data_IF_336352132344
#
_entry.id   IF_336352132344
#
_cell.length_a   1.000
_cell.length_b   1.000
_cell.length_c   1.000
_cell.angle_alpha   90.00
_cell.angle_beta   90.00
_cell.angle_gamma   90.00
#
_symmetry.space_group_name_H-M   'P 1'
#
loop_
_entity.id
_entity.type
_entity.pdbx_description
1 polymer ?
#
# COMPACT_ATOMS: atom_id res chain seq x y z
N UNK A 1 6.09 9.32 12.74
CA UNK A 1 5.51 10.30 12.36
C UNK A 1 5.40 11.72 13.27
N UNK A 2 5.28 12.40 12.59
CA UNK A 2 5.41 13.60 12.98
C UNK A 2 4.42 14.90 13.35
N UNK A 3 4.06 15.47 13.88
CA UNK A 3 2.80 16.20 14.26
C UNK A 3 3.27 17.72 15.50
N UNK A 4 2.35 18.63 14.72
CA UNK A 4 2.59 19.79 15.89
C UNK A 4 1.36 20.01 16.27
N UNK A 5 1.53 20.01 17.54
CA UNK A 5 0.51 20.96 18.49
C UNK A 5 -0.43 22.30 18.50
N UNK A 6 -1.52 22.01 18.09
CA UNK A 6 -2.23 23.60 17.83
C UNK A 6 -2.63 24.33 18.53
N UNK A 7 -2.06 24.14 19.98
CA UNK A 7 -2.03 24.77 21.10
C UNK A 7 -0.55 25.49 21.01
N UNK A 8 0.07 24.89 21.21
CA UNK A 8 1.61 25.37 21.87
C UNK A 8 2.85 24.88 20.10
N UNK A 9 2.32 24.47 19.34
CA UNK A 9 3.17 24.64 18.31
C UNK A 9 4.35 23.73 18.43
N UNK A 10 4.30 23.18 19.21
CA UNK A 10 5.25 22.35 19.12
C UNK A 10 5.32 21.00 18.79
N UNK A 11 6.28 20.83 17.85
CA UNK A 11 6.56 19.71 16.76
C UNK A 11 6.84 18.24 17.93
N UNK A 12 6.07 17.00 17.78
CA UNK A 12 6.01 15.80 18.39
C UNK A 12 6.34 14.75 17.61
N UNK A 13 7.28 13.93 17.60
CA UNK A 13 7.35 12.88 17.13
C UNK A 13 6.64 11.55 18.08
N UNK A 14 5.81 11.13 17.03
CA UNK A 14 5.01 9.81 17.54
C UNK A 14 5.82 8.60 17.31
N UNK A 15 5.89 7.62 18.64
CA UNK A 15 6.18 6.84 17.85
C UNK A 15 4.71 5.69 18.07
N UNK A 16 4.21 5.45 16.78
CA UNK A 16 3.23 4.90 16.59
C UNK A 16 3.31 3.60 16.38
N UNK A 17 2.81 2.87 16.42
CA UNK A 17 2.39 1.25 15.98
C UNK A 17 1.33 1.39 15.12
N UNK A 18 1.39 1.33 13.52
CA UNK A 18 0.54 1.80 12.49
C UNK A 18 -0.87 0.47 12.48
N UNK A 19 0.43 -0.19 12.76
CA UNK A 19 -0.08 -1.58 12.67
C UNK A 19 -1.13 -2.00 13.96
N UNK A 20 -1.28 -1.37 14.96
CA UNK A 20 -2.08 -1.89 15.88
C UNK A 20 -3.03 -0.64 16.20
N UNK A 21 -3.32 0.01 15.94
CA UNK A 21 -3.71 1.06 16.07
C UNK A 21 -5.43 1.35 15.68
N UNK A 22 -6.01 1.59 16.33
CA UNK A 22 -7.37 1.31 16.35
C UNK A 22 -7.85 2.58 15.06
N UNK A 23 -8.77 2.55 14.09
CA UNK A 23 -9.67 3.04 13.06
C UNK A 23 -10.24 4.18 13.30
N UNK A 24 -10.45 4.82 14.91
CA UNK A 24 -10.67 6.01 15.76
C UNK A 24 -9.77 6.85 15.64
N UNK A 25 -8.52 6.46 15.58
CA UNK A 25 -7.80 7.37 15.66
C UNK A 25 -7.25 7.18 17.30
N UNK A 26 -5.47 7.82 18.05
CA UNK A 26 -4.90 7.86 18.98
C UNK A 26 -5.21 9.04 19.18
N UNK A 27 -5.51 8.93 21.09
CA UNK A 27 -5.36 9.79 22.27
C UNK A 27 -4.39 10.29 22.22
N UNK A 28 -4.06 11.61 22.41
CA UNK A 28 -2.60 11.47 22.55
C UNK A 28 -2.12 13.14 23.07
N UNK A 29 -1.34 12.82 24.73
CA UNK A 29 -1.18 14.44 25.50
C UNK A 29 -0.08 15.01 25.32
N UNK A 30 -0.27 16.26 25.05
CA UNK A 30 0.98 17.21 24.27
C UNK A 30 1.94 17.11 25.70
N UNK A 31 3.13 16.65 26.20
CA UNK A 31 4.04 17.43 26.70
C UNK A 31 4.36 18.67 27.42
N UNK A 32 4.38 19.16 26.43
CA UNK A 32 4.77 20.47 26.63
C UNK A 32 3.33 21.47 27.24
N UNK A 33 2.00 21.30 26.55
CA UNK A 33 0.73 22.20 27.30
C UNK A 33 -0.15 21.20 27.93
N UNK A 34 -0.30 19.97 27.76
CA UNK A 34 -0.87 19.00 28.41
C UNK A 34 -2.29 19.30 27.64
N UNK A 35 -2.43 19.52 26.71
CA UNK A 35 -3.82 19.42 25.95
C UNK A 35 -3.83 18.16 25.17
N UNK A 36 -4.86 17.37 25.67
CA UNK A 36 -5.71 16.44 24.81
C UNK A 36 -5.80 16.66 23.21
N UNK A 37 -4.89 15.64 22.27
CA UNK A 37 -5.08 15.80 20.75
C UNK A 37 -5.60 14.41 20.29
N UNK A 38 -6.25 14.05 19.69
CA UNK A 38 -7.24 13.05 19.00
C UNK A 38 -6.37 13.20 17.27
N UNK A 39 -5.49 11.94 17.18
CA UNK A 39 -5.04 11.89 15.74
C UNK A 39 -5.80 10.99 15.26
N UNK A 40 -6.03 11.18 14.11
CA UNK A 40 -6.58 10.20 12.79
C UNK A 40 -5.61 9.82 12.15
N UNK A 41 -5.22 9.00 12.04
CA UNK A 41 -4.42 7.72 11.49
C UNK A 41 -5.10 7.85 9.91
N UNK A 42 -4.01 8.49 8.69
CA UNK A 42 -4.03 7.99 7.66
C UNK A 42 -4.87 6.08 7.42
N UNK A 43 -6.13 6.53 7.31
CA UNK A 43 -6.38 4.96 6.24
C UNK A 43 -5.59 4.19 6.11
N UNK A 44 -4.98 3.12 5.89
CA UNK A 44 -4.21 2.34 5.35
C UNK A 44 -4.51 2.67 3.74
N UNK A 45 -3.74 2.76 2.96
CA UNK A 45 -4.14 2.50 2.18
C UNK A 45 -3.68 1.39 1.71
N UNK A 46 -4.91 0.79 1.54
CA UNK A 46 -4.68 -0.79 1.07
C UNK A 46 -3.83 -1.05 -0.11
N UNK A 47 -2.62 -1.15 0.16
CA UNK A 47 -1.46 -1.16 -0.78
C UNK A 47 -1.42 -2.25 -0.28
N UNK A 48 -1.65 -3.75 -1.27
CA UNK A 48 -1.73 -5.77 -0.94
C UNK A 48 -0.86 -5.41 -0.43
N UNK A 49 -1.04 -6.39 0.46
CA UNK A 49 0.02 -7.06 1.73
C UNK A 49 1.30 -7.09 0.70
N UNK A 50 2.55 -6.71 0.11
CA UNK A 50 3.64 -7.11 0.46
C UNK A 50 3.80 -8.44 0.47
N UNK A 51 3.32 -9.52 -0.08
CA UNK A 51 3.24 -10.87 0.35
C UNK A 51 2.21 -11.56 -0.48
N UNK A 52 1.23 -10.91 -0.90
CA UNK A 52 -0.15 -11.73 -1.84
C UNK A 52 0.57 -11.56 -3.62
N UNK A 53 1.66 -12.52 -4.00
CA UNK A 53 1.98 -12.85 -5.37
C UNK A 53 0.72 -13.33 -6.06
N UNK A 54 -0.30 -12.97 -7.15
CA UNK A 54 -1.10 -13.37 -7.82
C UNK A 54 -0.41 -15.10 -8.53
N UNK A 55 -0.21 -15.84 -7.92
CA UNK A 55 0.32 -17.29 -8.67
C UNK A 55 -0.68 -17.79 -9.57
N UNK A 56 -1.38 -16.69 -10.54
CA UNK A 56 -2.57 -16.73 -11.42
C UNK A 56 -1.94 -15.97 -12.48
N UNK A 57 -1.29 -15.08 -12.15
CA UNK A 57 -0.52 -14.06 -13.02
C UNK A 57 0.38 -14.05 -13.62
N UNK A 58 0.48 -14.05 -15.12
CA UNK A 58 1.88 -14.35 -15.71
C UNK A 58 2.16 -13.38 -16.76
N UNK A 59 3.38 -13.18 -16.67
CA UNK A 59 3.87 -12.12 -18.06
C UNK A 59 3.90 -12.69 -19.44
N UNK A 60 3.81 -12.28 -20.70
CA UNK A 60 4.38 -12.53 -21.96
C UNK A 60 4.84 -11.48 -22.33
N UNK A 61 6.65 -11.43 -21.95
CA UNK A 61 6.95 -10.54 -23.10
C UNK A 61 7.87 -10.67 -23.88
N UNK A 62 7.85 -10.06 -25.26
CA UNK A 62 8.64 -10.84 -26.47
C UNK A 62 8.33 -9.80 -27.39
N UNK A 63 9.43 -10.07 -28.35
CA UNK A 63 9.12 -8.79 -29.47
C UNK A 63 8.58 -8.93 -30.90
N UNK A 64 8.46 -10.33 -31.03
CA UNK A 64 6.86 -10.55 -32.04
C UNK A 64 5.91 -10.54 -31.55
N UNK A 65 4.99 -9.94 -32.47
CA UNK A 65 3.16 -9.62 -31.89
C UNK A 65 2.44 -11.13 -32.05
N UNK A 66 3.11 -11.82 -32.77
CA UNK A 66 2.72 -13.42 -33.40
C UNK A 66 2.93 -14.44 -32.38
N UNK A 67 3.97 -14.52 -31.40
CA UNK A 67 4.02 -15.35 -30.40
C UNK A 67 3.83 -14.81 -28.63
N UNK A 68 3.34 -13.24 -28.75
CA UNK A 68 2.51 -13.12 -27.85
C UNK A 68 1.59 -13.51 -27.98
N UNK A 69 0.51 -13.35 -29.07
CA UNK A 69 -0.60 -13.68 -29.20
C UNK A 69 -0.96 -15.28 -28.53
N UNK A 70 -0.51 -15.69 -29.77
CA UNK A 70 -0.15 -17.82 -29.45
C UNK A 70 -0.18 -17.99 -27.83
N UNK A 71 1.00 -17.26 -27.45
CA UNK A 71 1.20 -17.55 -25.58
C UNK A 71 0.03 -17.44 -24.87
N UNK A 72 -0.26 -15.60 -25.47
CA UNK A 72 -1.70 -15.49 -24.75
C UNK A 72 -2.68 -16.53 -24.69
N UNK A 73 -3.21 -16.97 -25.53
CA UNK A 73 -4.05 -18.13 -26.46
C UNK A 73 -3.81 -19.09 -25.56
N UNK A 74 -3.01 -19.80 -25.49
CA UNK A 74 -2.59 -20.98 -24.83
C UNK A 74 -2.99 -20.75 -22.86
N UNK A 75 -2.24 -19.80 -22.99
CA UNK A 75 -2.39 -19.32 -21.00
C UNK A 75 -3.78 -19.18 -20.94
N UNK A 76 -4.63 -18.46 -21.60
CA UNK A 76 -5.71 -17.99 -20.95
C UNK A 76 -6.62 -19.03 -21.40
N UNK A 77 -6.59 -19.70 -21.87
CA UNK A 77 -7.33 -21.48 -22.24
C UNK A 77 -6.91 -22.03 -20.78
N UNK A 78 -5.83 -21.99 -20.01
CA UNK A 78 -5.62 -22.68 -19.15
C UNK A 78 -5.88 -21.84 -18.01
N UNK A 79 -6.11 -20.85 -17.98
CA UNK A 79 -6.96 -19.90 -16.50
C UNK A 79 -6.04 -19.31 -16.07
N UNK A 80 -4.95 -18.58 -16.90
CA UNK A 80 -4.45 -18.27 -16.55
C UNK A 80 -4.42 -16.28 -16.39
N UNK A 81 -4.25 -15.25 -16.40
CA UNK A 81 -4.60 -14.08 -16.33
C UNK A 81 -3.36 -13.73 -17.18
N UNK A 82 -3.08 -13.27 -18.15
CA UNK A 82 -2.00 -13.16 -19.03
C UNK A 82 -1.80 -11.36 -19.07
N UNK A 83 -0.43 -10.53 -18.53
CA UNK A 83 -0.28 -9.73 -19.24
C UNK A 83 1.03 -9.47 -20.36
N UNK A 84 0.94 -8.54 -21.63
CA UNK A 84 1.44 -8.63 -22.24
C UNK A 84 2.60 -7.68 -22.49
N UNK A 85 3.87 -7.53 -22.58
CA UNK A 85 4.80 -6.65 -23.16
C UNK A 85 5.94 -7.26 -24.29
N UNK A 86 5.80 -5.79 -25.04
CA UNK A 86 6.79 -6.12 -26.13
C UNK A 86 8.11 -5.86 -25.89
N UNK A 87 8.59 -5.12 -24.82
CA UNK A 87 10.15 -4.78 -24.40
C UNK A 87 10.55 -5.70 -22.89
N UNK A 88 11.82 -6.83 -22.74
CA UNK A 88 11.69 -7.51 -21.85
C UNK A 88 12.84 -6.50 -20.69
#
# INVERSE_FOLDING_TARGET
MTITCPKCKTRLKLKINVQSAPSEGIKFKCPKCNAGLRIKLPAKRETPKAGEINKNLVLVAHGSDEVIEKAKNILEQMGYSVITSRDG
#
